data_IF_297561296354
#
_entry.id   IF_297561296354
#
_cell.length_a   1.000
_cell.length_b   1.000
_cell.length_c   1.000
_cell.angle_alpha   90.00
_cell.angle_beta   90.00
_cell.angle_gamma   90.00
#
_symmetry.space_group_name_H-M   'P 1'
#
loop_
_entity.id
_entity.type
_entity.pdbx_description
1 polymer ?
#
# COMPACT_ATOMS: atom_id res chain seq x y z
N UNK A 1 7.61 2.27 7.16
CA UNK A 1 7.17 3.69 7.53
C UNK A 1 5.40 3.59 7.66
N UNK A 2 5.22 4.45 8.69
CA UNK A 2 3.89 4.81 9.02
C UNK A 2 3.69 6.27 8.61
N UNK A 3 2.73 6.77 8.34
CA UNK A 3 2.43 8.57 8.12
C UNK A 3 0.96 8.62 9.15
N UNK A 4 0.59 9.65 10.04
CA UNK A 4 0.26 10.01 10.45
C UNK A 4 -0.37 11.12 10.20
N UNK A 5 -2.46 11.91 9.96
CA UNK A 5 -2.00 12.72 9.97
C UNK A 5 -3.77 13.09 10.45
N UNK A 6 -4.22 14.23 10.73
CA UNK A 6 -5.22 14.79 11.26
C UNK A 6 -6.47 15.55 10.38
N UNK A 7 -7.60 15.20 9.73
CA UNK A 7 -8.50 15.87 9.09
C UNK A 7 -9.62 16.13 9.40
N UNK A 8 -10.43 16.92 9.78
CA UNK A 8 -11.54 18.13 9.25
C UNK A 8 -12.61 17.27 8.74
N UNK A 9 -13.69 17.74 9.09
CA UNK A 9 -14.93 17.21 8.13
C UNK A 9 -15.32 17.87 6.72
N UNK A 10 -14.21 19.21 6.55
CA UNK A 10 -13.78 19.79 5.27
C UNK A 10 -13.13 18.70 4.62
N UNK A 11 -12.06 17.91 4.77
CA UNK A 11 -11.16 17.36 4.50
C UNK A 11 -9.87 18.02 4.82
N UNK A 12 -9.62 19.29 5.68
CA UNK A 12 -8.61 20.07 6.01
C UNK A 12 -7.90 19.24 6.56
N UNK A 13 -6.30 18.87 6.16
CA UNK A 13 -5.07 18.49 6.85
C UNK A 13 -4.66 19.55 8.11
N UNK A 14 -5.61 19.09 9.23
CA UNK A 14 -5.34 19.97 10.48
C UNK A 14 -3.35 19.62 11.06
N UNK A 15 -3.17 18.53 11.30
CA UNK A 15 -1.78 18.41 11.22
C UNK A 15 -1.30 16.90 10.75
N UNK A 16 -0.02 16.51 10.53
CA UNK A 16 0.52 15.48 9.90
C UNK A 16 1.98 14.91 10.60
N UNK A 17 1.66 13.91 10.04
CA UNK A 17 3.59 13.53 10.64
C UNK A 17 3.58 12.32 10.00
N UNK A 18 5.20 12.53 9.15
CA UNK A 18 5.11 11.62 7.81
C UNK A 18 6.31 11.00 8.42
N UNK A 19 6.95 9.71 7.94
CA UNK A 19 7.98 8.68 7.50
C UNK A 19 7.99 8.45 9.40
N UNK A 20 7.25 8.25 9.82
CA UNK A 20 7.92 7.34 11.38
C UNK A 20 8.15 6.09 10.95
N UNK A 21 9.21 6.19 11.78
CA UNK A 21 9.46 4.60 11.49
C UNK A 21 8.88 3.16 12.39
N UNK A 22 8.60 2.41 11.31
CA UNK A 22 7.72 1.35 12.16
C UNK A 22 8.04 0.04 11.47
N UNK A 23 8.35 -1.09 12.29
CA UNK A 23 8.14 -2.11 11.24
C UNK A 23 7.08 -2.80 11.79
N UNK A 24 6.23 -3.09 10.64
CA UNK A 24 5.25 -3.61 10.24
C UNK A 24 5.43 -5.40 10.33
N UNK A 25 4.87 -6.52 11.47
CA UNK A 25 5.33 -7.26 11.54
C UNK A 25 3.80 -7.79 11.93
N UNK A 26 3.72 -8.99 11.89
CA UNK A 26 2.17 -10.24 12.00
C UNK A 26 2.47 -10.55 13.71
N UNK A 27 2.65 -9.29 14.58
CA UNK A 27 3.40 -9.48 16.23
C UNK A 27 2.44 -8.99 17.09
N UNK A 28 2.22 -9.26 18.45
CA UNK A 28 1.17 -8.28 18.99
C UNK A 28 2.28 -7.15 19.70
N UNK A 29 3.46 -7.40 19.71
CA UNK A 29 4.19 -6.28 19.27
C UNK A 29 4.43 -5.07 19.34
N UNK A 30 4.30 -5.65 17.55
CA UNK A 30 4.12 -4.39 15.99
C UNK A 30 2.61 -3.52 16.37
N UNK A 31 1.50 -4.55 17.10
CA UNK A 31 0.22 -4.18 17.04
C UNK A 31 0.25 -2.78 18.38
N UNK A 32 1.22 -3.36 19.60
CA UNK A 32 1.26 -2.64 20.24
C UNK A 32 2.28 -1.11 20.65
N UNK A 33 2.67 -1.44 19.49
CA UNK A 33 3.75 -0.23 18.89
C UNK A 33 3.30 0.85 18.12
N UNK A 34 2.41 0.12 17.01
CA UNK A 34 1.30 0.80 16.58
C UNK A 34 0.49 1.73 17.44
N UNK A 35 -0.11 1.06 18.12
CA UNK A 35 -0.60 1.18 19.14
C UNK A 35 -0.38 2.69 19.92
N UNK A 36 0.87 2.66 20.39
CA UNK A 36 1.68 3.57 21.09
C UNK A 36 2.27 4.94 20.03
N UNK A 37 2.60 4.25 18.75
CA UNK A 37 2.87 5.72 18.66
C UNK A 37 1.39 6.64 17.65
N UNK A 38 0.65 5.87 17.57
CA UNK A 38 -0.87 6.78 17.52
C UNK A 38 -1.08 7.58 18.59
N UNK A 39 -1.25 6.81 20.02
CA UNK A 39 -1.42 7.77 21.28
C UNK A 39 -0.29 8.49 21.18
N UNK A 40 1.14 8.69 21.00
CA UNK A 40 1.90 9.98 21.26
C UNK A 40 2.02 10.99 20.06
N UNK A 41 1.01 10.42 19.09
CA UNK A 41 0.86 11.83 18.71
C UNK A 41 -0.51 12.31 18.65
N UNK A 42 -1.11 11.91 18.97
CA UNK A 42 -2.59 12.58 19.74
C UNK A 42 -2.20 13.09 20.82
N UNK A 43 -1.36 12.95 21.75
CA UNK A 43 -1.18 13.60 22.55
C UNK A 43 0.03 15.37 22.08
N UNK A 44 0.21 15.20 21.10
CA UNK A 44 1.33 16.45 21.03
C UNK A 44 0.19 17.23 19.50
N UNK A 45 -0.89 16.89 19.77
CA UNK A 45 -2.10 17.92 18.77
C UNK A 45 -2.65 18.82 19.60
N UNK A 46 -2.30 20.10 18.95
CA UNK A 46 -3.36 20.98 19.68
C UNK A 46 -4.42 21.52 19.76
N UNK A 47 -5.33 20.15 19.49
CA UNK A 47 -6.86 20.19 19.77
C UNK A 47 -7.10 18.96 21.14
N UNK A 48 -8.50 19.56 21.45
CA UNK A 48 -9.03 18.75 22.42
C UNK A 48 -9.10 17.10 22.03
N UNK A 49 -8.56 15.76 22.58
CA UNK A 49 -8.52 14.76 22.19
C UNK A 49 -10.00 14.29 22.04
N UNK A 50 -11.06 14.77 23.30
CA UNK A 50 -12.02 15.02 23.04
C UNK A 50 -13.56 14.59 21.54
N UNK A 51 -12.38 15.58 20.91
CA UNK A 51 -13.14 16.18 19.31
C UNK A 51 -12.02 14.88 18.41
N UNK A 52 -11.31 14.31 18.81
CA UNK A 52 -11.37 12.94 17.80
C UNK A 52 -13.05 12.24 17.74
N UNK A 53 -13.23 11.88 16.67
CA UNK A 53 -14.61 11.44 16.48
C UNK A 53 -14.45 9.78 15.63
N UNK A 54 -12.77 9.50 15.39
CA UNK A 54 -12.83 8.31 14.48
C UNK A 54 -11.30 8.19 14.19
N UNK A 55 -10.73 6.78 14.74
CA UNK A 55 -9.49 6.56 13.93
C UNK A 55 -9.80 6.15 13.12
N UNK A 56 -9.18 6.17 11.51
CA UNK A 56 -9.48 5.27 10.75
C UNK A 56 -7.63 4.53 10.45
N UNK A 57 -7.29 3.47 10.18
CA UNK A 57 -6.46 3.20 10.19
C UNK A 57 -6.47 1.69 8.87
N UNK A 58 -5.55 2.15 7.95
CA UNK A 58 -5.73 1.46 6.38
C UNK A 58 -4.29 1.13 6.41
N UNK A 59 -4.67 -0.46 6.10
CA UNK A 59 -3.90 -1.46 6.38
C UNK A 59 -3.73 -2.16 4.92
N UNK A 60 -2.40 -2.05 4.33
CA UNK A 60 -2.24 -3.44 3.19
C UNK A 60 -2.31 -4.65 3.52
N UNK A 61 -3.30 -5.36 2.22
CA UNK A 61 -3.11 -6.59 1.71
C UNK A 61 -5.12 -6.72 2.26
N UNK A 62 -5.50 -7.29 2.80
CA UNK A 62 -6.41 -8.16 2.85
C UNK A 62 -7.99 -7.55 3.73
N UNK A 63 -8.16 -6.74 3.70
CA UNK A 63 -9.11 -6.10 4.75
C UNK A 63 -10.75 -5.92 4.37
N UNK A 64 -11.30 -6.22 5.94
CA UNK A 64 -12.90 -6.15 5.08
C UNK A 64 -13.93 -5.11 6.23
N UNK A 65 -14.13 -3.88 6.29
CA UNK A 65 -13.93 -2.75 6.71
C UNK A 65 -15.29 -3.11 7.55
N UNK A 66 -16.58 -3.75 7.17
CA UNK A 66 -17.33 -3.39 7.26
C UNK A 66 -17.51 -4.86 9.24
N UNK A 67 -16.63 -6.11 9.27
CA UNK A 67 -16.74 -6.56 9.81
C UNK A 67 -15.27 -6.34 10.50
N UNK A 68 -14.60 -5.63 10.43
CA UNK A 68 -13.22 -5.28 11.05
C UNK A 68 -12.01 -6.00 11.33
N UNK A 69 -12.13 -6.84 10.32
CA UNK A 69 -11.33 -7.95 10.42
C UNK A 69 -10.24 -7.42 9.18
N UNK A 70 -8.12 -7.76 9.60
CA UNK A 70 -7.76 -7.55 9.31
C UNK A 70 -6.91 -9.64 8.80
N UNK A 71 -6.76 -9.57 7.54
CA UNK A 71 -6.42 -10.96 6.83
C UNK A 71 -5.17 -11.23 6.88
N UNK A 72 -4.72 -10.14 6.48
CA UNK A 72 -2.79 -10.25 6.12
C UNK A 72 -2.20 -9.77 7.37
N UNK A 73 -2.43 -8.56 7.82
CA UNK A 73 -1.27 -7.97 8.93
C UNK A 73 -2.38 -8.53 10.40
N UNK A 74 -1.58 -8.51 11.32
CA UNK A 74 -2.43 -8.65 12.37
C UNK A 74 -3.37 -9.90 12.55
N UNK A 75 -3.16 -10.80 11.70
CA UNK A 75 -4.30 -12.03 11.50
C UNK A 75 -4.18 -13.00 12.66
N UNK A 76 -3.09 -12.69 13.51
CA UNK A 76 -2.67 -13.27 14.72
C UNK A 76 -4.12 -13.38 15.83
N UNK A 77 -4.73 -12.22 15.44
CA UNK A 77 -5.87 -11.85 16.56
C UNK A 77 -7.03 -12.72 16.16
N UNK A 78 -8.03 -13.21 17.15
CA UNK A 78 -9.09 -13.80 16.70
C UNK A 78 -10.11 -13.01 16.73
N UNK A 79 -10.00 -11.46 17.24
CA UNK A 79 -10.84 -11.04 17.12
C UNK A 79 -11.18 -9.51 16.11
N UNK A 80 -12.22 -8.46 15.95
CA UNK A 80 -11.89 -7.89 14.84
C UNK A 80 -10.87 -6.75 15.18
N UNK A 81 -10.01 -6.50 14.39
CA UNK A 81 -8.45 -5.95 14.94
C UNK A 81 -9.29 -4.24 15.11
N UNK A 82 -10.15 -3.55 14.44
CA UNK A 82 -10.68 -2.43 14.69
C UNK A 82 -11.18 -2.56 16.12
N UNK A 83 -11.67 -3.82 16.87
CA UNK A 83 -12.18 -3.81 18.33
C UNK A 83 -10.92 -3.56 19.09
N UNK A 84 -10.41 -4.72 18.60
CA UNK A 84 -8.75 -4.44 19.87
C UNK A 84 -8.03 -3.68 19.43
N UNK A 85 -8.12 -2.58 18.51
CA UNK A 85 -6.86 -1.61 18.23
C UNK A 85 -8.36 -0.04 18.86
N UNK A 86 -9.73 -0.35 19.10
CA UNK A 86 -11.00 0.64 20.11
C UNK A 86 -10.48 0.33 21.47
N UNK A 87 -10.33 -0.82 22.08
CA UNK A 87 -9.63 -0.90 23.19
C UNK A 87 -8.47 -0.98 23.54
N UNK A 88 -7.21 -0.70 22.78
CA UNK A 88 -6.55 0.39 22.92
C UNK A 88 -6.04 1.71 23.20
N UNK A 89 -7.06 1.89 22.18
CA UNK A 89 -6.77 3.67 21.78
C UNK A 89 -7.34 4.90 22.39
N UNK A 90 -8.74 3.44 22.65
CA UNK A 90 -10.04 4.45 23.82
C UNK A 90 -10.60 5.64 22.59
N UNK A 91 -10.37 5.29 21.50
CA UNK A 91 -11.57 6.37 20.34
C UNK A 91 -12.15 4.84 19.58
N UNK A 92 -13.11 5.58 19.07
CA UNK A 92 -13.88 4.69 17.77
C UNK A 92 -12.59 4.36 16.53
N UNK A 93 -12.49 3.25 16.41
CA UNK A 93 -11.65 2.50 15.17
C UNK A 93 -12.36 2.25 13.92
N UNK A 94 -12.01 2.53 12.76
CA UNK A 94 -12.44 1.57 11.69
C UNK A 94 -10.89 1.34 10.91
N UNK A 95 -11.30 0.27 10.02
CA UNK A 95 -9.74 -0.21 9.19
C UNK A 95 -10.43 -0.31 7.90
N UNK A 96 -9.47 0.30 6.79
CA UNK A 96 -9.40 0.27 5.57
C UNK A 96 -8.66 -0.77 4.84
N UNK A 97 -8.54 -1.16 3.80
CA UNK A 97 -7.21 -1.29 3.16
C UNK A 97 -6.82 -0.07 2.19
N UNK A 98 -6.05 -0.33 2.05
CA UNK A 98 -4.82 1.12 1.64
C UNK A 98 -4.83 1.46 0.19
N UNK A 99 -5.22 0.94 -0.28
CA UNK A 99 -5.46 1.27 -2.09
C UNK A 99 -6.50 1.63 -2.02
N UNK A 100 -8.21 0.95 -1.15
CA UNK A 100 -8.88 1.67 -1.38
C UNK A 100 -8.82 3.18 -1.00
N UNK A 101 -8.57 3.09 0.17
CA UNK A 101 -8.43 4.35 1.05
C UNK A 101 -7.76 5.62 -0.04
N UNK A 102 -6.40 5.20 -0.59
CA UNK A 102 -6.01 6.13 -1.79
C UNK A 102 -6.84 6.43 -2.54
N UNK A 103 -7.42 5.38 -3.18
CA UNK A 103 -8.64 5.52 -4.30
C UNK A 103 -9.94 6.33 -3.89
N UNK A 104 -10.29 6.53 -2.56
CA UNK A 104 -11.31 7.61 -2.30
C UNK A 104 -11.07 8.98 -2.32
N UNK A 105 -9.66 8.78 -1.31
CA UNK A 105 -8.93 10.19 -1.37
C UNK A 105 -8.46 11.23 -2.51
N UNK A 106 -8.63 9.95 -3.97
CA UNK A 106 -7.60 10.61 -5.22
C UNK A 106 -9.44 11.00 -5.83
N UNK A 107 -10.35 10.28 -5.27
CA UNK A 107 -11.56 10.38 -5.92
C UNK A 107 -12.41 11.61 -5.03
N UNK A 108 -12.22 12.06 -3.76
CA UNK A 108 -12.71 13.44 -3.16
C UNK A 108 -11.86 15.15 -3.30
N UNK A 109 -10.46 14.28 -3.54
CA UNK A 109 -9.97 15.55 -3.52
C UNK A 109 -8.61 15.59 -4.60
N UNK A 110 -8.37 14.34 -5.19
CA UNK A 110 -7.55 14.72 -6.45
C UNK A 110 -7.92 14.90 -7.78
N UNK A 111 -7.47 14.69 -8.70
CA UNK A 111 -7.71 14.80 -10.38
C UNK A 111 -9.09 14.31 -10.82
N UNK A 112 -9.76 13.89 -10.07
CA UNK A 112 -10.98 13.12 -10.65
C UNK A 112 -11.93 14.41 -10.38
N UNK A 113 -12.92 14.56 -11.80
CA UNK A 113 -13.76 15.58 -12.34
C UNK A 113 -15.07 15.30 -12.66
N UNK A 114 -16.08 14.79 -11.36
CA UNK A 114 -17.33 13.97 -11.88
C UNK A 114 -17.96 12.64 -12.34
N UNK A 115 -16.15 12.36 -12.64
CA UNK A 115 -16.72 10.39 -13.02
C UNK A 115 -17.23 9.75 -11.62
N UNK A 116 -18.06 8.64 -11.98
CA UNK A 116 -18.77 8.30 -11.11
C UNK A 116 -18.39 7.05 -10.95
N UNK A 117 -17.66 6.12 -12.04
CA UNK A 117 -17.10 5.09 -12.53
C UNK A 117 -15.48 5.08 -12.67
N UNK A 118 -14.79 4.68 -11.61
CA UNK A 118 -12.88 4.72 -11.73
C UNK A 118 -12.36 3.52 -11.29
N UNK A 119 -11.66 3.05 -11.84
CA UNK A 119 -10.05 2.01 -11.29
C UNK A 119 -9.29 2.92 -10.75
N UNK A 120 -8.78 3.02 -10.09
CA UNK A 120 -7.70 3.64 -9.40
C UNK A 120 -6.61 2.44 -9.41
N UNK A 121 -5.31 2.54 -10.35
CA UNK A 121 -4.68 1.85 -10.12
C UNK A 121 -3.44 2.32 -9.20
N UNK A 122 -2.53 1.27 -8.14
CA UNK A 122 -1.74 1.40 -7.22
C UNK A 122 -0.60 0.60 -7.33
N UNK A 123 0.70 1.25 -8.50
CA UNK A 123 1.94 0.63 -8.66
C UNK A 123 2.87 1.48 -7.46
N UNK A 124 2.74 0.36 -5.98
CA UNK A 124 3.97 0.71 -5.49
C UNK A 124 4.86 -0.63 -5.19
N UNK A 125 4.97 -0.34 -4.19
CA UNK A 125 5.58 -1.78 -3.88
C UNK A 125 5.17 -3.53 -4.14
N UNK A 126 3.80 -3.23 -3.69
CA UNK A 126 2.98 -4.15 -4.11
C UNK A 126 2.16 -3.89 -5.34
N UNK A 127 1.20 -4.66 -5.89
CA UNK A 127 -0.33 -3.65 -7.12
C UNK A 127 -1.50 -4.14 -6.35
N UNK A 128 -2.67 -3.24 -6.45
CA UNK A 128 -3.79 -3.13 -6.36
C UNK A 128 -4.38 -2.36 -6.69
N UNK A 129 -5.69 -2.84 -7.16
CA UNK A 129 -6.90 -1.70 -7.47
C UNK A 129 -7.51 -1.38 -6.86
N UNK A 130 -8.28 0.16 -6.95
CA UNK A 130 -9.24 0.23 -6.03
C UNK A 130 -10.89 0.56 -7.32
N UNK A 131 -11.80 0.12 -6.90
CA UNK A 131 -12.72 0.26 -8.15
C UNK A 131 -14.14 1.32 -7.16
N UNK A 132 -14.30 2.55 -8.10
CA UNK A 132 -15.46 3.37 -7.49
C UNK A 132 -16.71 2.58 -8.61
N UNK A 133 -18.34 2.66 -8.35
CA UNK A 133 -19.05 2.24 -8.89
C UNK A 133 -20.29 3.08 -8.51
N UNK A 134 -20.68 4.17 -9.61
CA UNK A 134 -21.92 5.19 -9.14
C UNK A 134 -21.09 5.65 -7.92
N UNK A 135 -20.17 6.33 -7.94
CA UNK A 135 -19.74 7.31 -6.61
C UNK A 135 -18.95 6.30 -5.25
N UNK A 136 -19.53 5.59 -5.57
CA UNK A 136 -19.08 4.40 -4.20
C UNK A 136 -18.19 3.53 -4.12
N UNK A 137 -17.09 3.14 -3.42
CA UNK A 137 -16.12 2.30 -3.45
C UNK A 137 -16.76 1.10 -3.37
N UNK A 138 -15.89 0.32 -4.53
CA UNK A 138 -16.43 -1.27 -4.32
C UNK A 138 -15.71 -2.08 -3.58
N UNK A 139 -15.87 -2.77 -2.52
CA UNK A 139 -15.31 -3.84 -1.58
C UNK A 139 -15.75 -5.02 -2.33
N UNK A 140 -16.93 -5.33 -2.69
CA UNK A 140 -17.19 -7.01 -3.51
C UNK A 140 -17.86 -7.52 -1.76
N UNK A 141 -18.59 -8.43 -1.69
CA UNK A 141 -19.06 -9.45 -0.91
C UNK A 141 -18.93 -9.46 0.89
N UNK A 142 -17.07 -10.05 0.41
CA UNK A 142 -16.27 -10.43 1.70
C UNK A 142 -15.14 -9.27 2.02
N UNK A 143 -15.24 -7.76 1.17
CA UNK A 143 -13.87 -7.00 1.39
C UNK A 143 -13.12 -6.89 0.67
N UNK A 144 -13.10 -8.09 -0.37
CA UNK A 144 -11.87 -8.18 -1.03
C UNK A 144 -11.87 -7.84 -3.19
N UNK A 145 -12.63 -7.08 -3.43
CA UNK A 145 -12.75 -6.40 -4.37
C UNK A 145 -11.23 -5.80 -4.87
N UNK A 146 -10.76 -5.66 -5.70
CA UNK A 146 -9.50 -4.73 -5.82
C UNK A 146 -8.04 -5.88 -6.11
N UNK A 147 -8.04 -7.33 -5.63
CA UNK A 147 -7.03 -8.45 -5.41
C UNK A 147 -6.43 -8.64 -6.75
N UNK A 148 -6.22 -7.57 -7.58
CA UNK A 148 -6.34 -7.59 -9.28
C UNK A 148 -4.68 -7.93 -9.11
N UNK A 149 -3.55 -7.64 -8.27
CA UNK A 149 -2.25 -7.77 -8.11
C UNK A 149 -2.04 -9.94 -7.83
N UNK A 150 -3.13 -10.19 -7.28
CA UNK A 150 -2.88 -11.35 -7.01
C UNK A 150 -3.95 -12.54 -7.66
N UNK A 151 -4.03 -12.32 -9.04
CA UNK A 151 -4.20 -12.84 -10.64
C UNK A 151 -3.76 -13.84 -10.98
N UNK A 152 -3.35 -15.23 -11.06
CA UNK A 152 -2.26 -15.61 -11.45
C UNK A 152 -2.01 -15.36 -12.99
N UNK A 153 -1.17 -15.09 -13.31
CA UNK A 153 -1.36 -14.41 -14.79
C UNK A 153 -0.09 -15.29 -15.64
N UNK A 154 0.71 -15.74 -14.93
CA UNK A 154 2.25 -16.31 -15.61
C UNK A 154 2.15 -17.55 -15.29
N UNK A 155 2.81 -18.19 -16.09
CA UNK A 155 3.24 -19.63 -15.86
C UNK A 155 4.67 -19.79 -15.73
N UNK A 156 5.05 -19.22 -13.93
CA UNK A 156 6.41 -18.88 -13.65
C UNK A 156 6.34 -19.27 -12.17
N UNK A 157 7.73 -20.13 -11.67
CA UNK A 157 7.80 -20.00 -10.26
C UNK A 157 8.14 -19.36 -9.24
N UNK A 158 7.53 -17.88 -9.51
CA UNK A 158 8.45 -16.63 -8.51
C UNK A 158 7.17 -16.86 -7.75
N UNK A 159 7.74 -16.94 -5.99
CA UNK A 159 6.52 -17.36 -5.10
C UNK A 159 5.73 -15.64 -4.84
N UNK A 160 4.53 -15.14 -5.41
CA UNK A 160 4.30 -14.30 -4.29
C UNK A 160 3.99 -14.37 -2.92
N UNK A 161 3.83 -13.25 -1.93
CA UNK A 161 3.50 -13.38 -0.77
C UNK A 161 2.18 -13.60 -0.07
N UNK A 162 1.45 -13.56 -1.07
CA UNK A 162 0.00 -14.46 -0.99
C UNK A 162 0.07 -15.79 -1.00
N UNK A 163 1.15 -16.88 -1.08
CA UNK A 163 0.95 -18.01 -1.17
C UNK A 163 1.25 -18.44 -2.95
N UNK A 164 0.62 -17.65 -3.64
CA UNK A 164 0.50 -18.17 -4.68
C UNK A 164 1.40 -18.02 -5.86
N UNK A 165 2.14 -19.03 -6.98
CA UNK A 165 2.74 -18.83 -7.48
C UNK A 165 2.31 -17.76 -9.17
N UNK A 166 2.91 -17.00 -10.17
CA UNK A 166 2.48 -16.49 -11.37
C UNK A 166 1.59 -15.34 -10.90
N UNK A 167 1.65 -14.64 -10.06
CA UNK A 167 0.80 -14.01 -10.07
C UNK A 167 1.18 -12.51 -10.58
N UNK A 168 0.60 -11.51 -11.11
CA UNK A 168 0.60 -10.36 -11.97
C UNK A 168 1.46 -9.58 -10.79
N UNK A 169 1.25 -9.06 -9.95
CA UNK A 169 1.82 -8.69 -9.14
C UNK A 169 3.76 -8.95 -8.55
N UNK A 170 3.93 -10.18 -9.29
CA UNK A 170 5.56 -10.90 -9.12
C UNK A 170 6.26 -10.46 -10.83
N UNK A 171 5.15 -9.40 -11.65
CA UNK A 171 5.73 -9.30 -12.97
C UNK A 171 5.43 -7.49 -13.06
N UNK A 172 5.06 -7.43 -12.46
CA UNK A 172 4.25 -6.05 -12.48
C UNK A 172 4.18 -4.74 -11.78
N UNK A 173 4.66 -4.99 -10.48
CA UNK A 173 4.91 -4.35 -9.31
C UNK A 173 6.18 -3.87 -8.88
N UNK A 174 6.33 -2.69 -7.57
CA UNK A 174 7.61 -2.19 -7.29
C UNK A 174 8.62 -3.41 -6.90
N UNK A 175 8.09 -3.84 -6.02
CA UNK A 175 8.70 -5.25 -5.84
C UNK A 175 9.79 -6.08 -7.04
N UNK A 176 8.80 -6.40 -8.06
CA UNK A 176 9.17 -6.89 -9.34
C UNK A 176 10.09 -6.25 -9.89
N UNK A 177 10.08 -5.20 -10.15
CA UNK A 177 11.05 -4.13 -10.49
C UNK A 177 12.54 -4.01 -9.85
N UNK A 178 12.31 -3.99 -8.75
CA UNK A 178 13.86 -4.18 -7.76
C UNK A 178 14.22 -5.61 -7.96
N UNK A 179 13.77 -6.54 -7.96
CA UNK A 179 14.07 -8.17 -8.13
C UNK A 179 14.54 -8.17 -9.46
N UNK A 180 13.94 -8.13 -10.99
CA UNK A 180 14.26 -8.32 -11.92
C UNK A 180 15.81 -6.89 -12.28
N UNK A 181 15.76 -5.67 -11.23
CA UNK A 181 17.10 -5.05 -11.70
C UNK A 181 18.43 -5.71 -10.91
N UNK A 182 17.97 -6.67 -9.50
CA UNK A 182 18.97 -7.10 -9.05
C UNK A 182 19.01 -8.58 -9.73
N UNK A 183 18.00 -8.92 -10.58
CA UNK A 183 18.89 -10.37 -11.29
C UNK A 183 19.47 -10.24 -12.71
N UNK A 184 19.26 -8.87 -13.57
CA UNK A 184 19.91 -8.46 -14.58
C UNK A 184 21.30 -7.97 -13.79
N UNK A 185 21.39 -7.16 -13.16
CA UNK A 185 22.94 -7.01 -12.08
C UNK A 185 23.60 -7.84 -11.78
N UNK A 186 22.80 -8.97 -11.58
CA UNK A 186 23.89 -10.39 -11.02
C UNK A 186 23.90 -11.20 -12.60
N UNK A 187 23.65 -11.25 -13.91
CA UNK A 187 23.48 -12.12 -15.08
C UNK A 187 25.06 -10.80 -15.50
N UNK A 188 24.98 -9.72 -14.82
CA UNK A 188 26.69 -8.99 -15.66
C UNK A 188 25.71 -7.63 -16.46
N UNK A 189 25.10 -7.32 -16.35
CA UNK A 189 24.30 -5.52 -16.76
C UNK A 189 24.55 -4.90 -16.37
N UNK A 190 25.12 -3.47 -16.53
CA UNK A 190 25.83 -2.66 -15.64
C UNK A 190 24.27 -1.42 -15.94
N UNK A 191 24.01 -1.36 -14.41
CA UNK A 191 23.40 -0.07 -14.01
C UNK A 191 23.90 1.04 -13.11
N UNK A 192 23.27 2.36 -13.29
CA UNK A 192 24.08 3.43 -12.11
C UNK A 192 23.76 3.43 -10.86
N UNK A 193 22.86 2.05 -10.58
CA UNK A 193 22.93 1.32 -9.26
C UNK A 193 23.30 0.17 -9.18
N UNK A 194 24.73 -0.38 -10.07
CA UNK A 194 25.13 -1.68 -9.56
C UNK A 194 25.86 -1.54 -8.27
N UNK A 195 26.68 -0.32 -7.94
CA UNK A 195 27.83 0.13 -7.04
C UNK A 195 26.85 -0.39 -5.72
N UNK A 196 25.62 0.12 -5.69
CA UNK A 196 24.80 0.25 -4.55
C UNK A 196 24.36 -1.73 -4.10
N UNK A 197 23.79 -2.12 -5.48
CA UNK A 197 23.35 -3.34 -5.34
C UNK A 197 24.79 -4.06 -4.86
N UNK A 198 25.78 -4.29 -5.49
CA UNK A 198 26.87 -4.74 -5.11
C UNK A 198 27.46 -5.17 -3.42
N UNK A 199 27.41 -3.20 -3.02
CA UNK A 199 27.33 -3.02 -1.40
C UNK A 199 26.09 -3.40 -0.57
N UNK A 200 25.42 -4.77 -1.35
CA UNK A 200 24.07 -4.92 -0.31
C UNK A 200 23.15 -3.68 -0.29
N UNK A 201 23.25 -2.50 -0.29
CA UNK A 201 22.16 -1.47 0.15
C UNK A 201 21.23 -1.80 -0.36
N UNK A 202 19.83 -0.88 0.31
CA UNK A 202 18.54 -1.47 0.31
C UNK A 202 18.62 -0.29 -0.55
N UNK A 203 17.65 -0.96 -1.95
CA UNK A 203 17.17 -0.30 -3.23
C UNK A 203 15.75 0.37 -2.62
N UNK A 204 15.37 1.49 -3.14
CA UNK A 204 14.27 1.68 -3.51
C UNK A 204 13.38 2.32 -4.63
N UNK A 205 12.23 2.27 -4.86
CA UNK A 205 11.93 2.37 -6.35
C UNK A 205 12.03 4.12 -6.70
N UNK A 206 12.40 4.68 -5.25
CA UNK A 206 12.67 6.35 -5.58
C UNK A 206 14.48 6.66 -6.27
N UNK A 207 14.88 5.40 -6.08
CA UNK A 207 16.39 5.13 -6.19
C UNK A 207 16.60 4.93 -8.17
N UNK A 208 15.34 4.03 -8.49
CA UNK A 208 15.24 3.23 -9.56
C UNK A 208 14.65 4.68 -10.78
N UNK A 209 13.38 5.36 -10.18
CA UNK A 209 13.14 6.17 -10.29
C UNK A 209 14.17 7.61 -11.32
N UNK A 210 15.12 7.76 -9.95
CA UNK A 210 16.10 8.58 -10.24
C UNK A 210 17.38 7.98 -10.73
N UNK A 211 17.32 7.16 -11.50
CA UNK A 211 18.86 6.49 -12.38
C UNK A 211 17.44 6.64 -13.58
N UNK A 212 16.92 6.18 -14.14
CA UNK A 212 15.97 6.53 -15.37
C UNK A 212 15.91 8.22 -15.58
N UNK A 213 15.89 9.03 -14.92
CA UNK A 213 16.04 10.07 -15.00
C UNK A 213 17.33 10.90 -15.57
N UNK A 214 17.95 9.91 -15.12
CA UNK A 214 20.05 9.89 -15.36
C UNK A 214 19.89 8.91 -17.16
N UNK A 215 18.99 8.63 -17.67
CA UNK A 215 19.22 7.84 -18.87
C UNK A 215 19.63 6.55 -18.28
N UNK A 216 19.26 5.72 -17.09
CA UNK A 216 20.15 4.58 -16.86
C UNK A 216 19.19 3.71 -18.11
N UNK A 217 19.55 2.79 -18.76
CA UNK A 217 19.03 2.21 -20.16
C UNK A 217 18.12 1.26 -19.33
N UNK A 218 18.87 0.38 -18.76
CA UNK A 218 18.59 -0.82 -18.00
C UNK A 218 17.03 -0.36 -16.74
N UNK A 219 17.27 0.52 -16.18
CA UNK A 219 15.88 1.49 -15.34
C UNK A 219 14.61 1.48 -16.39
N UNK A 220 15.07 2.14 -17.05
CA UNK A 220 14.26 2.65 -18.86
C UNK A 220 13.16 1.25 -18.93
N UNK A 221 14.38 0.29 -19.62
CA UNK A 221 14.28 -1.31 -20.08
C UNK A 221 12.93 -1.54 -18.71
N UNK A 222 12.93 -1.75 -17.70
CA UNK A 222 12.67 -2.58 -16.61
C UNK A 222 11.00 -1.69 -16.42
N UNK A 223 10.85 -0.29 -16.61
CA UNK A 223 9.82 0.69 -16.72
C UNK A 223 8.77 0.11 -17.50
N UNK A 224 9.52 0.21 -18.74
CA UNK A 224 8.80 -0.32 -19.65
C UNK A 224 8.53 -1.80 -19.94
N UNK A 225 8.72 -2.52 -19.05
CA UNK A 225 8.63 -3.80 -19.25
C UNK A 225 7.06 -4.26 -17.95
N UNK A 226 7.59 -3.24 -17.07
CA UNK A 226 6.27 -3.56 -15.83
C UNK A 226 4.89 -2.35 -16.44
N UNK A 227 5.29 -1.68 -16.96
CA UNK A 227 4.35 -0.55 -18.08
C UNK A 227 3.24 -1.80 -18.73
N UNK A 228 4.16 -2.39 -20.04
CA UNK A 228 3.84 -3.56 -20.61
C UNK A 228 2.97 -4.29 -20.33
N UNK A 229 3.78 -5.10 -19.39
CA UNK A 229 2.87 -5.92 -18.56
C UNK A 229 1.64 -5.49 -17.62
N UNK A 230 1.90 -4.68 -16.94
CA UNK A 230 0.52 -4.25 -16.36
C UNK A 230 -0.46 -3.67 -17.40
N UNK A 231 -0.02 -3.27 -18.64
CA UNK A 231 -1.05 -2.79 -19.84
C UNK A 231 -2.01 -3.57 -20.50
N UNK A 232 -1.92 -4.76 -20.87
CA UNK A 232 -1.81 -6.29 -21.43
C UNK A 232 -3.04 -6.36 -20.25
N UNK A 233 -3.13 -6.19 -19.06
CA UNK A 233 -3.80 -7.16 -18.23
C UNK A 233 -4.68 -5.79 -17.53
N UNK A 234 -4.77 -4.59 -18.07
CA UNK A 234 -5.44 -3.48 -17.84
C UNK A 234 -6.39 -3.32 -18.97
N UNK A 235 -6.15 -3.83 -20.24
CA UNK A 235 -6.87 -3.50 -21.50
C UNK A 235 -7.97 -4.99 -21.61
N UNK A 236 -7.21 -6.03 -21.04
CA UNK A 236 -7.76 -7.03 -21.77
C UNK A 236 -8.94 -7.78 -20.84
#
# INVERSE_FOLDING_TARGET
>A
ILHIGVVNFRGDLIDKKLDVPFKNANTKESLDALAGIIQKFIKTLSINSEKILNININISGRVNPASGYSYSIFNFEERPLAEVLREKLGYNVTIENDTRAMTYGEYLQGNVHGEKNIIFVNVSWGLGIGIIVDGRIYTGKSGFAGEFGHVVSYDNEVLCHCGKKGCLETEASGSALIRKLMEREANGEISLLSSRIREKNALTLKDVIAATEKDDVMCIDLIEDIGNNLGKHIAG
#
